data_IF_236010861549
#
_entry.id   IF_236010861549
#
_cell.length_a   1.000
_cell.length_b   1.000
_cell.length_c   1.000
_cell.angle_alpha   90.00
_cell.angle_beta   90.00
_cell.angle_gamma   90.00
#
_symmetry.space_group_name_H-M   'P 1'
#
loop_
_entity.id
_entity.type
_entity.pdbx_description
1 polymer ?
#
# COMPACT_ATOMS: atom_id res chain seq x y z
N UNK A 1 9.60 15.08 -14.00
CA UNK A 1 8.91 14.90 -13.19
C UNK A 1 7.42 14.10 -13.50
N UNK A 2 7.05 13.11 -13.20
CA UNK A 2 6.25 11.95 -14.02
C UNK A 2 5.01 12.71 -14.72
N UNK A 3 4.28 13.54 -13.91
CA UNK A 3 3.08 14.18 -14.70
C UNK A 3 3.63 15.24 -15.36
N UNK A 4 4.47 15.86 -15.49
CA UNK A 4 4.47 16.51 -16.76
C UNK A 4 3.53 17.34 -16.62
N UNK A 5 3.03 18.24 -17.45
CA UNK A 5 2.65 19.41 -17.86
C UNK A 5 0.96 19.12 -17.05
N UNK A 6 0.87 17.56 -17.09
CA UNK A 6 -0.96 17.03 -16.39
C UNK A 6 -0.76 16.99 -14.86
N UNK A 7 0.06 17.25 -14.42
CA UNK A 7 0.44 17.24 -12.84
C UNK A 7 -0.64 18.52 -12.01
N UNK A 8 -1.68 19.22 -12.99
CA UNK A 8 -3.20 19.57 -12.12
C UNK A 8 -4.14 19.02 -12.71
N UNK A 9 -4.02 18.41 -14.01
CA UNK A 9 -5.12 17.11 -14.56
C UNK A 9 -5.99 16.65 -12.97
N UNK A 10 -7.44 16.82 -14.17
CA UNK A 10 -8.66 16.00 -12.83
C UNK A 10 -8.07 14.62 -13.69
N UNK A 11 -8.02 14.37 -14.97
CA UNK A 11 -7.85 12.87 -15.24
C UNK A 11 -6.24 11.94 -15.24
N UNK A 12 -5.82 12.38 -13.95
CA UNK A 12 -4.51 11.76 -13.92
C UNK A 12 -5.11 10.39 -13.14
N UNK A 13 -3.77 9.33 -14.52
CA UNK A 13 -4.48 8.12 -14.54
C UNK A 13 -3.78 7.36 -12.85
N UNK A 14 -4.86 6.30 -12.48
CA UNK A 14 -4.30 5.53 -11.72
C UNK A 14 -3.71 4.88 -10.96
N UNK A 15 -2.31 4.67 -12.39
CA UNK A 15 -1.26 4.31 -12.44
C UNK A 15 -0.56 5.14 -11.44
N UNK A 16 -0.97 6.42 -11.53
CA UNK A 16 -0.53 7.76 -11.23
C UNK A 16 -0.81 7.82 -9.50
N UNK A 17 -2.38 7.63 -9.71
CA UNK A 17 -2.72 8.11 -7.79
C UNK A 17 -3.73 7.34 -7.95
N UNK A 18 -3.28 5.64 -7.03
CA UNK A 18 -4.17 4.85 -7.12
C UNK A 18 -5.24 4.84 -6.65
N UNK A 19 -5.62 5.55 -5.68
CA UNK A 19 -6.72 6.34 -4.74
C UNK A 19 -8.02 6.47 -5.78
N UNK A 20 -7.50 7.29 -7.14
CA UNK A 20 -8.16 7.70 -8.00
C UNK A 20 -8.81 6.82 -9.02
N UNK A 21 -8.44 5.18 -8.81
CA UNK A 21 -9.34 4.11 -9.39
C UNK A 21 -10.90 3.77 -9.06
N UNK A 22 -11.74 3.37 -9.74
CA UNK A 22 -12.95 3.51 -10.22
C UNK A 22 -12.89 1.88 -9.72
N UNK A 23 -12.18 1.03 -10.15
CA UNK A 23 -12.44 -0.62 -11.01
C UNK A 23 -11.13 -1.20 -10.12
N UNK A 24 -11.41 -1.90 -8.88
CA UNK A 24 -10.75 -2.89 -8.07
C UNK A 24 -10.45 -4.24 -8.08
N UNK A 25 -11.39 -4.73 -9.52
CA UNK A 25 -11.20 -6.27 -9.82
C UNK A 25 -9.84 -6.39 -10.75
N UNK A 26 -9.74 -7.70 -10.26
CA UNK A 26 -8.81 -8.26 -10.89
C UNK A 26 -7.20 -7.97 -10.69
N UNK A 27 -7.31 -7.30 -9.48
CA UNK A 27 -6.08 -6.35 -8.80
C UNK A 27 -5.36 -7.70 -7.99
N UNK A 28 -3.61 -7.60 -8.32
CA UNK A 28 -3.44 -8.49 -7.40
C UNK A 28 -3.30 -9.03 -5.71
N UNK A 29 -3.43 -9.54 -4.95
CA UNK A 29 -3.28 -9.76 -3.79
C UNK A 29 -2.40 -8.46 -2.78
N UNK A 30 -3.09 -7.84 -2.20
CA UNK A 30 -1.99 -6.72 -1.83
C UNK A 30 -1.93 -6.35 0.06
N UNK A 31 -0.45 -6.31 0.13
CA UNK A 31 -0.55 -6.18 1.82
C UNK A 31 0.20 -4.51 1.71
N UNK A 32 0.10 -3.83 3.05
CA UNK A 32 0.86 -2.56 3.38
C UNK A 32 0.85 -2.64 4.34
N UNK A 33 1.30 -1.37 4.99
CA UNK A 33 1.23 -1.01 6.52
C UNK A 33 1.52 0.35 6.72
N UNK A 34 0.37 1.32 8.15
CA UNK A 34 0.67 2.41 7.86
C UNK A 34 0.86 3.19 9.22
N UNK A 35 1.35 4.08 9.38
CA UNK A 35 0.70 4.62 10.95
C UNK A 35 -0.11 5.12 11.00
N UNK A 36 -1.02 6.07 12.18
CA UNK A 36 -2.38 5.83 12.53
C UNK A 36 -2.39 7.80 12.51
N UNK A 37 -1.05 8.47 12.61
CA UNK A 37 -0.99 10.16 12.71
C UNK A 37 -0.32 10.75 11.49
N UNK A 38 -0.15 9.14 10.43
CA UNK A 38 0.92 9.82 8.83
C UNK A 38 -0.55 10.23 7.93
N UNK A 39 -0.21 11.28 7.24
CA UNK A 39 -1.07 12.11 5.72
C UNK A 39 -1.71 11.15 5.18
N UNK A 40 -1.42 9.88 4.97
CA UNK A 40 -1.97 8.39 4.25
C UNK A 40 -2.34 7.48 4.78
N UNK A 41 -2.74 8.09 6.18
CA UNK A 41 -3.26 7.08 6.84
C UNK A 41 -5.04 6.38 5.90
N UNK A 42 -6.04 7.98 6.14
CA UNK A 42 -7.37 7.44 5.92
C UNK A 42 -7.24 7.19 4.20
N UNK A 43 -6.31 7.36 3.30
CA UNK A 43 -6.34 7.40 1.95
C UNK A 43 -5.73 6.16 1.72
N UNK A 44 -5.02 5.29 2.51
CA UNK A 44 -4.41 3.69 2.95
C UNK A 44 -5.13 3.07 3.16
N UNK A 45 -6.38 2.98 4.35
CA UNK A 45 -7.38 2.81 4.73
C UNK A 45 -8.65 2.32 3.66
N UNK A 46 -8.79 3.31 3.19
CA UNK A 46 -10.02 3.06 1.96
C UNK A 46 -9.42 2.78 0.79
N UNK A 47 -8.29 2.47 0.23
CA UNK A 47 -7.85 2.10 -0.43
C UNK A 47 -8.15 0.24 -0.22
N UNK A 48 -7.38 0.20 0.95
CA UNK A 48 -7.67 -1.55 1.48
C UNK A 48 -8.74 -1.99 1.29
N UNK A 49 -10.14 -0.95 1.77
CA UNK A 49 -11.43 -0.87 1.95
C UNK A 49 -11.76 -1.51 0.96
N UNK A 50 -11.34 -0.63 -0.71
CA UNK A 50 -11.76 -0.76 -1.40
C UNK A 50 -11.54 -2.43 -2.33
N UNK A 51 -10.36 -2.47 -2.36
CA UNK A 51 -9.89 -4.03 -2.82
C UNK A 51 -10.57 -5.14 -1.86
N UNK A 52 -10.92 -5.11 -0.53
CA UNK A 52 -11.14 -5.92 -0.35
C UNK A 52 -13.16 -6.13 -0.55
N UNK A 53 -13.89 -4.74 -0.98
CA UNK A 53 -14.93 -4.82 -1.53
C UNK A 53 -15.25 -5.50 -2.96
N UNK A 54 -13.83 -5.38 -3.90
CA UNK A 54 -13.70 -6.23 -5.36
C UNK A 54 -13.63 -7.26 -4.77
N UNK A 55 -13.50 -8.20 -3.62
CA UNK A 55 -13.28 -9.56 -3.43
C UNK A 55 -11.90 -9.81 -3.86
N UNK A 56 -10.83 -8.66 -3.63
CA UNK A 56 -9.44 -8.87 -3.74
C UNK A 56 -8.82 -9.13 -2.01
N UNK A 57 -8.05 -10.10 -1.87
CA UNK A 57 -7.01 -10.57 -1.04
C UNK A 57 -6.41 -9.44 0.03
N UNK A 58 -6.64 -8.64 0.43
CA UNK A 58 -6.28 -7.26 1.12
C UNK A 58 -6.21 -7.29 2.40
N UNK A 59 -4.76 -6.88 3.10
CA UNK A 59 -4.74 -6.43 4.47
C UNK A 59 -4.02 -5.54 4.73
N UNK A 60 -3.94 -5.02 5.94
CA UNK A 60 -2.94 -3.94 6.23
C UNK A 60 -2.77 -3.77 7.85
N UNK A 61 -1.78 -3.07 8.04
CA UNK A 61 -1.43 -3.25 9.77
C UNK A 61 -1.87 -1.62 9.83
N UNK A 62 -1.92 -1.26 11.25
CA UNK A 62 -2.08 -0.22 11.79
C UNK A 62 -0.75 -0.16 12.77
N UNK A 63 0.13 0.76 12.64
CA UNK A 63 0.87 1.19 14.09
C UNK A 63 1.25 2.24 14.42
N UNK A 64 0.15 2.44 15.58
CA UNK A 64 -0.13 3.46 16.51
C UNK A 64 0.70 4.60 17.07
N UNK A 65 0.74 5.99 16.99
CA UNK A 65 1.66 6.76 17.02
C UNK A 65 2.86 7.03 15.96
N UNK A 66 2.47 6.28 15.28
CA UNK A 66 3.94 6.08 14.16
C UNK A 66 3.41 7.25 12.91
N UNK A 67 4.45 7.98 12.82
CA UNK A 67 4.30 8.81 11.36
C UNK A 67 5.21 8.26 10.65
N UNK A 68 5.06 9.04 9.41
CA UNK A 68 5.60 8.88 8.08
C UNK A 68 7.26 8.17 8.27
N UNK A 69 7.57 6.76 7.34
CA UNK A 69 8.64 6.26 7.34
C UNK A 69 9.13 6.08 8.66
N UNK A 70 8.98 5.52 9.77
CA UNK A 70 8.90 5.00 11.02
C UNK A 70 9.78 3.92 10.95
N UNK A 71 9.68 3.06 10.23
CA UNK A 71 10.52 1.65 9.88
C UNK A 71 11.80 1.80 9.55
N UNK A 72 12.05 3.20 8.94
CA UNK A 72 13.74 3.29 8.47
C UNK A 72 14.22 3.45 9.94
N UNK A 73 13.19 3.52 11.26
CA UNK A 73 14.24 3.61 12.46
C UNK A 73 14.47 2.56 13.05
N UNK A 74 15.78 1.69 11.94
CA UNK A 74 15.79 0.44 12.20
C UNK A 74 16.24 -0.33 13.43
N UNK A 75 16.56 1.02 14.63
CA UNK A 75 16.66 0.68 16.14
C UNK A 75 15.45 0.81 17.13
N UNK A 76 14.52 1.29 16.61
CA UNK A 76 13.28 1.18 17.54
C UNK A 76 12.58 -0.51 17.14
N UNK A 77 12.08 -0.95 18.35
CA UNK A 77 11.30 -2.03 18.28
C UNK A 77 10.24 -2.25 17.10
N UNK A 78 9.29 -1.19 16.97
CA UNK A 78 8.27 -0.59 16.40
C UNK A 78 8.70 -1.05 14.62
N UNK A 79 9.85 0.05 14.25
CA UNK A 79 10.07 -0.61 13.05
C UNK A 79 10.64 -1.75 12.88
N UNK A 80 11.44 -2.56 13.52
CA UNK A 80 12.05 -3.87 13.59
C UNK A 80 10.66 -4.42 13.45
N UNK A 81 9.78 -5.01 13.94
CA UNK A 81 8.35 -5.43 13.58
C UNK A 81 7.82 -5.13 12.46
N UNK A 82 7.66 -3.79 12.20
CA UNK A 82 6.89 -3.80 10.82
C UNK A 82 7.78 -4.23 9.87
N UNK A 83 8.76 -4.54 9.69
CA UNK A 83 9.86 -4.84 9.12
C UNK A 83 9.71 -6.10 8.85
N UNK A 84 9.71 -6.92 10.30
CA UNK A 84 9.80 -8.61 9.64
C UNK A 84 8.07 -9.00 9.29
N UNK A 85 7.18 -8.12 9.18
CA UNK A 85 6.02 -8.45 8.88
C UNK A 85 5.90 -8.58 7.56
N UNK A 86 6.56 -6.96 7.12
CA UNK A 86 6.91 -6.73 5.63
C UNK A 86 6.98 -8.07 4.77
N UNK A 87 8.27 -8.37 5.62
CA UNK A 87 9.38 -9.64 4.53
C UNK A 87 8.34 -10.66 4.77
N UNK A 88 8.10 -10.90 5.62
CA UNK A 88 6.98 -12.13 5.69
C UNK A 88 5.66 -11.96 4.49
N UNK A 89 5.27 -11.20 4.47
CA UNK A 89 4.59 -11.17 3.34
C UNK A 89 5.11 -11.19 2.23
N UNK A 90 5.64 -9.97 1.73
CA UNK A 90 7.17 -10.02 0.30
C UNK A 90 6.87 -11.81 0.13
N UNK A 91 7.77 -12.71 1.19
CA UNK A 91 8.29 -13.92 0.77
C UNK A 91 6.56 -14.93 0.08
N UNK A 92 5.90 -14.80 1.53
CA UNK A 92 4.25 -15.38 0.91
C UNK A 92 4.00 -14.75 -0.58
N UNK A 93 3.81 -13.71 -0.08
CA UNK A 93 3.20 -13.31 -1.93
C UNK A 93 4.00 -14.01 -2.96
N UNK A 94 5.60 -13.53 -3.29
CA UNK A 94 6.49 -14.17 -4.14
C UNK A 94 6.37 -15.87 -4.16
N UNK A 95 6.01 -16.30 -3.36
CA UNK A 95 6.17 -17.74 -3.37
C UNK A 95 4.22 -18.19 -3.79
N UNK A 96 3.48 -17.34 -3.94
CA UNK A 96 1.94 -18.11 -3.62
C UNK A 96 1.38 -17.18 -5.11
N UNK A 97 2.22 -15.88 -5.24
CA UNK A 97 1.07 -14.85 -6.09
C UNK A 97 2.55 -14.69 -7.53
N UNK A 98 3.27 -15.37 -7.48
CA UNK A 98 3.94 -14.89 -9.13
C UNK A 98 3.28 -15.26 -9.83
N UNK A 99 3.57 -14.04 -11.10
CA UNK A 99 3.38 -14.44 -12.42
C UNK A 99 4.40 -13.57 -13.48
N UNK A 100 5.08 -14.66 -14.09
CA UNK A 100 5.78 -14.11 -15.08
C UNK A 100 5.94 -12.34 -15.65
N UNK A 101 6.30 -11.80 -15.76
CA UNK A 101 6.21 -10.55 -16.77
C UNK A 101 6.34 -10.92 -18.12
N UNK A 102 5.36 -10.76 -19.05
CA UNK A 102 5.15 -10.72 -20.06
C UNK A 102 5.22 -9.27 -21.28
#
# INVERSE_FOLDING_TARGET
MYLGKNHQSKDISSYAAPARTTNYQNLPPTYTFVGDIEPFYDETRIYIKNLQKAGVKASMDVYPGCFHGFDQLIHTKVAQEANVNYIAQFIFASRYYFAPQR
#
